data_IF_698023774106
#
_entry.id   IF_698023774106
#
_cell.length_a   1.000
_cell.length_b   1.000
_cell.length_c   1.000
_cell.angle_alpha   90.00
_cell.angle_beta   90.00
_cell.angle_gamma   90.00
#
_symmetry.space_group_name_H-M   'P 1'
#
loop_
_entity.id
_entity.type
_entity.pdbx_description
1 polymer ?
#
# COMPACT_ATOMS: atom_id res chain seq x y z
N UNK A 1 1.96 26.60 -22.06
CA UNK A 1 3.27 27.30 -21.49
C UNK A 1 4.10 27.28 -23.09
N UNK A 2 3.83 28.29 -24.17
CA UNK A 2 4.21 29.11 -25.12
C UNK A 2 5.63 29.36 -24.83
N UNK A 3 6.01 28.77 -25.39
CA UNK A 3 7.93 29.10 -25.53
C UNK A 3 7.98 29.69 -26.54
N UNK A 4 8.32 31.59 -26.07
CA UNK A 4 8.53 32.41 -26.83
C UNK A 4 9.25 32.49 -28.13
N UNK A 5 9.11 31.76 -28.63
CA UNK A 5 10.35 31.49 -29.71
C UNK A 5 9.76 32.96 -31.26
N UNK A 6 9.21 33.30 -30.71
CA UNK A 6 9.14 34.64 -31.68
C UNK A 6 10.19 35.77 -31.02
N UNK A 7 11.17 35.71 -30.02
CA UNK A 7 12.43 36.08 -29.79
C UNK A 7 13.13 36.31 -30.63
N UNK A 8 13.61 35.29 -31.30
CA UNK A 8 14.43 34.61 -32.62
C UNK A 8 14.81 35.24 -33.62
N UNK A 9 13.53 36.05 -33.88
CA UNK A 9 13.50 36.45 -35.42
C UNK A 9 14.11 37.68 -35.78
N UNK A 10 14.31 38.82 -34.60
CA UNK A 10 14.75 40.20 -34.56
C UNK A 10 16.02 40.11 -34.35
N UNK A 11 16.58 40.48 -35.61
CA UNK A 11 18.30 40.70 -35.89
C UNK A 11 18.47 41.30 -34.40
N UNK A 12 19.51 40.67 -33.92
CA UNK A 12 20.08 40.84 -32.57
C UNK A 12 20.36 41.85 -32.69
N UNK A 13 20.75 42.87 -31.34
CA UNK A 13 21.69 44.55 -31.33
C UNK A 13 23.16 43.86 -31.81
N UNK A 14 23.25 42.63 -31.35
CA UNK A 14 24.88 42.16 -31.65
C UNK A 14 24.75 42.32 -33.29
N UNK A 15 23.82 41.42 -34.30
CA UNK A 15 24.20 41.30 -35.33
C UNK A 15 24.48 42.87 -36.09
N UNK A 16 23.10 43.37 -35.77
CA UNK A 16 23.39 45.01 -36.15
C UNK A 16 24.77 45.99 -35.80
N UNK A 17 25.02 45.81 -34.72
CA UNK A 17 27.09 46.03 -33.92
C UNK A 17 27.69 45.29 -35.34
N UNK A 18 27.72 44.22 -35.47
CA UNK A 18 28.48 43.20 -36.25
C UNK A 18 28.45 43.78 -37.96
N UNK A 19 27.54 43.97 -38.56
CA UNK A 19 26.93 45.03 -39.61
C UNK A 19 27.42 45.95 -39.56
N UNK A 20 27.57 46.87 -38.90
CA UNK A 20 28.32 48.20 -38.61
C UNK A 20 29.52 48.35 -38.18
N UNK A 21 30.24 47.32 -37.88
CA UNK A 21 31.68 47.04 -37.90
C UNK A 21 32.33 46.65 -39.36
N UNK A 22 31.70 45.92 -39.49
CA UNK A 22 32.06 45.47 -40.94
C UNK A 22 31.94 46.69 -42.13
N UNK A 23 30.71 47.59 -42.00
CA UNK A 23 30.70 48.77 -42.73
C UNK A 23 32.35 49.62 -42.78
N UNK A 24 32.38 50.12 -41.52
CA UNK A 24 33.32 50.99 -41.05
C UNK A 24 35.10 50.04 -41.49
N UNK A 25 35.07 48.67 -41.24
CA UNK A 25 36.44 48.07 -42.15
C UNK A 25 36.48 48.13 -43.32
N UNK A 26 35.40 47.82 -44.31
CA UNK A 26 35.21 48.35 -45.72
C UNK A 26 35.92 49.80 -45.57
N UNK A 27 35.05 50.47 -45.17
CA UNK A 27 35.59 52.12 -44.98
C UNK A 27 37.22 51.79 -44.94
N UNK A 28 37.46 51.54 -44.34
CA UNK A 28 39.02 51.33 -43.75
C UNK A 28 40.37 51.37 -44.77
N UNK A 29 39.89 50.25 -45.80
CA UNK A 29 40.14 49.52 -46.84
C UNK A 29 40.30 50.19 -47.97
N UNK A 30 38.84 50.92 -48.32
CA UNK A 30 38.59 52.27 -49.27
C UNK A 30 39.70 53.06 -48.68
N UNK A 31 40.10 53.84 -47.31
CA UNK A 31 40.93 54.71 -47.18
C UNK A 31 42.19 54.36 -47.49
N UNK A 32 42.46 53.21 -47.31
CA UNK A 32 43.87 52.40 -47.25
C UNK A 32 44.15 52.66 -48.75
N UNK A 33 43.31 52.04 -49.73
CA UNK A 33 43.86 52.17 -51.37
C UNK A 33 44.02 53.19 -51.70
N UNK A 34 43.38 54.18 -51.57
CA UNK A 34 42.88 55.29 -51.79
C UNK A 34 44.49 56.52 -51.70
N UNK A 35 44.92 55.90 -50.27
CA UNK A 35 46.19 56.76 -49.69
C UNK A 35 47.45 56.01 -50.37
N UNK A 36 47.06 54.55 -51.10
CA UNK A 36 48.40 54.04 -51.24
C UNK A 36 48.69 54.26 -53.02
N UNK A 37 47.74 54.54 -53.60
CA UNK A 37 47.19 55.23 -54.83
C UNK A 37 47.80 56.32 -55.09
N UNK A 38 47.46 57.80 -54.01
CA UNK A 38 47.77 58.76 -54.10
C UNK A 38 49.24 58.96 -53.54
N UNK A 39 49.80 57.83 -52.90
CA UNK A 39 51.36 57.99 -52.64
C UNK A 39 51.93 57.52 -53.64
N UNK A 40 51.52 56.51 -54.69
CA UNK A 40 52.37 56.52 -56.36
C UNK A 40 52.17 57.65 -57.30
N UNK A 41 51.09 58.25 -57.15
CA UNK A 41 50.97 59.99 -58.30
C UNK A 41 52.03 61.03 -57.44
N UNK A 42 52.90 60.73 -56.68
CA UNK A 42 53.61 61.74 -55.93
C UNK A 42 54.20 62.76 -56.96
N UNK A 43 53.62 63.78 -56.83
CA UNK A 43 54.51 65.36 -56.32
C UNK A 43 53.65 66.12 -55.87
N UNK A 44 51.88 66.01 -55.53
CA UNK A 44 51.16 66.89 -55.00
C UNK A 44 49.83 66.61 -54.67
N UNK A 45 49.94 65.86 -53.08
CA UNK A 45 49.37 65.04 -52.23
C UNK A 45 49.28 66.24 -51.30
N UNK A 46 48.62 67.60 -51.71
CA UNK A 46 48.10 68.69 -50.87
C UNK A 46 48.12 68.53 -49.23
N UNK A 47 49.05 68.68 -48.30
CA UNK A 47 49.28 68.31 -46.92
C UNK A 47 47.87 68.54 -45.94
N UNK A 48 46.46 69.41 -47.02
CA UNK A 48 45.40 69.51 -46.55
C UNK A 48 44.79 67.82 -46.55
N UNK A 49 44.82 67.71 -48.02
CA UNK A 49 44.44 66.04 -48.13
C UNK A 49 45.17 64.91 -47.10
N UNK A 50 45.97 64.88 -46.96
CA UNK A 50 46.53 64.27 -45.64
C UNK A 50 45.94 64.62 -44.66
N UNK A 51 45.74 65.89 -44.22
CA UNK A 51 45.48 66.20 -42.87
C UNK A 51 43.58 65.41 -42.58
N UNK A 52 42.73 65.37 -43.88
CA UNK A 52 41.51 65.23 -43.93
C UNK A 52 41.61 63.07 -43.86
N UNK A 53 42.42 62.62 -44.47
CA UNK A 53 42.44 61.31 -43.95
C UNK A 53 42.82 60.85 -42.94
N UNK A 54 43.99 61.85 -42.44
CA UNK A 54 43.91 61.69 -41.16
C UNK A 54 43.14 61.75 -39.86
N UNK A 55 41.80 62.84 -40.27
CA UNK A 55 40.71 62.89 -39.01
C UNK A 55 39.65 62.26 -39.80
N UNK A 56 39.28 61.32 -41.04
CA UNK A 56 38.75 60.47 -41.30
C UNK A 56 38.62 59.07 -40.65
N UNK A 57 39.82 58.28 -40.73
CA UNK A 57 40.48 57.47 -39.99
C UNK A 57 40.53 57.51 -38.48
N UNK A 58 40.90 58.59 -37.70
CA UNK A 58 40.92 58.34 -36.46
C UNK A 58 39.37 58.74 -35.82
N UNK A 59 38.41 59.36 -36.75
CA UNK A 59 36.83 59.15 -36.22
C UNK A 59 36.18 57.74 -36.39
N UNK A 60 36.58 56.55 -37.56
CA UNK A 60 36.56 55.57 -37.73
C UNK A 60 36.73 54.49 -36.44
N UNK A 61 38.28 54.63 -36.09
CA UNK A 61 38.49 54.55 -35.11
C UNK A 61 37.60 54.32 -33.49
N UNK A 62 37.64 55.77 -33.14
CA UNK A 62 37.06 56.18 -32.08
C UNK A 62 35.80 55.35 -32.06
N UNK A 63 34.99 55.39 -33.20
CA UNK A 63 33.34 54.66 -33.66
C UNK A 63 33.82 53.09 -33.23
N UNK A 64 34.73 52.46 -33.95
CA UNK A 64 35.17 50.96 -33.68
C UNK A 64 35.28 51.02 -32.09
N UNK A 65 35.95 52.18 -31.50
CA UNK A 65 36.01 51.52 -30.19
C UNK A 65 34.84 51.77 -29.02
N UNK A 66 33.80 52.36 -29.56
CA UNK A 66 32.74 52.61 -29.10
C UNK A 66 31.71 51.26 -29.52
N UNK A 67 31.87 50.83 -30.53
CA UNK A 67 31.38 49.83 -30.46
C UNK A 67 31.76 48.36 -30.19
N UNK A 68 32.94 48.46 -29.71
CA UNK A 68 33.55 47.11 -29.26
C UNK A 68 33.23 47.52 -27.65
N UNK A 69 33.03 48.35 -27.39
CA UNK A 69 32.69 48.52 -25.66
C UNK A 69 30.98 48.08 -25.48
N UNK A 70 30.49 48.57 -26.51
CA UNK A 70 29.11 48.49 -26.75
C UNK A 70 28.57 46.73 -26.81
N UNK A 71 29.34 46.23 -27.95
CA UNK A 71 29.28 44.81 -28.00
C UNK A 71 30.01 44.13 -26.00
N UNK A 72 30.98 44.04 -25.90
CA UNK A 72 31.20 43.42 -24.60
C UNK A 72 30.05 43.54 -23.50
N UNK A 73 29.52 44.75 -23.42
CA UNK A 73 28.44 45.27 -22.30
C UNK A 73 26.97 44.05 -22.70
N UNK A 74 26.91 44.37 -23.87
CA UNK A 74 25.45 43.60 -24.43
C UNK A 74 25.50 41.84 -24.58
N UNK A 75 27.22 41.61 -25.03
CA UNK A 75 27.39 40.27 -24.38
C UNK A 75 27.55 39.95 -23.07
N UNK A 76 27.74 40.29 -21.90
CA UNK A 76 27.71 40.67 -20.15
C UNK A 76 26.63 40.17 -19.89
N UNK A 77 25.45 41.24 -20.67
CA UNK A 77 23.55 41.12 -20.29
C UNK A 77 23.25 39.97 -21.17
N UNK A 78 23.68 39.89 -21.79
CA UNK A 78 23.17 38.09 -22.76
C UNK A 78 23.84 37.08 -22.07
N UNK A 79 24.81 36.96 -21.73
CA UNK A 79 25.24 35.73 -20.64
C UNK A 79 24.49 35.96 -18.96
N UNK A 80 24.22 36.83 -18.72
CA UNK A 80 23.62 37.20 -17.87
C UNK A 80 22.07 36.84 -17.61
N UNK A 81 21.40 37.46 -18.98
CA UNK A 81 20.12 36.94 -18.70
C UNK A 81 19.92 35.59 -19.32
N UNK A 82 20.85 34.47 -19.78
CA UNK A 82 20.96 32.83 -20.59
C UNK A 82 21.23 32.54 -18.62
N UNK A 83 22.30 33.01 -17.95
CA UNK A 83 22.03 32.53 -16.43
C UNK A 83 20.55 32.46 -15.77
N UNK A 84 20.03 33.29 -15.80
CA UNK A 84 18.87 33.57 -15.69
C UNK A 84 18.14 32.40 -15.46
N UNK A 85 17.51 32.40 -17.05
CA UNK A 85 16.95 31.65 -17.60
C UNK A 85 17.63 29.94 -17.38
N UNK A 86 18.51 29.85 -17.43
CA UNK A 86 19.28 28.71 -16.75
C UNK A 86 18.97 28.00 -15.17
N UNK A 87 19.41 29.09 -14.14
CA UNK A 87 18.76 28.60 -12.70
C UNK A 87 17.28 28.40 -13.15
N UNK A 88 16.74 29.43 -13.34
CA UNK A 88 14.99 29.12 -13.34
C UNK A 88 14.60 27.71 -14.12
N UNK A 89 15.10 27.76 -15.39
CA UNK A 89 14.71 25.79 -15.75
C UNK A 89 15.23 25.05 -14.73
N UNK A 90 16.24 25.14 -14.07
CA UNK A 90 17.33 24.01 -13.06
C UNK A 90 15.93 24.12 -12.20
N UNK A 91 15.36 24.83 -11.51
CA UNK A 91 14.44 25.58 -10.71
C UNK A 91 12.97 24.51 -10.45
N UNK A 92 12.98 24.56 -11.61
CA UNK A 92 12.19 23.88 -12.06
C UNK A 92 11.95 22.96 -12.42
N UNK A 93 13.25 21.75 -13.17
CA UNK A 93 13.38 21.01 -12.78
C UNK A 93 13.41 20.01 -11.69
N UNK A 94 14.38 20.56 -10.49
CA UNK A 94 14.13 20.23 -9.30
C UNK A 94 12.60 19.89 -8.75
N UNK A 95 12.01 20.69 -8.93
CA UNK A 95 10.29 20.77 -8.83
C UNK A 95 9.66 19.87 -9.08
N UNK A 96 9.77 19.30 -10.51
CA UNK A 96 9.09 18.54 -11.41
C UNK A 96 9.69 16.80 -10.58
N UNK A 97 10.95 16.96 -10.21
CA UNK A 97 11.97 15.51 -9.85
C UNK A 97 10.97 15.60 -8.29
N UNK A 98 10.89 16.24 -7.64
CA UNK A 98 9.99 16.18 -6.32
C UNK A 98 8.70 15.99 -6.29
N UNK A 99 8.07 16.09 -7.31
CA UNK A 99 6.56 15.85 -7.50
C UNK A 99 6.57 14.62 -7.87
N UNK A 100 7.48 14.04 -8.76
CA UNK A 100 7.83 12.91 -9.30
C UNK A 100 8.13 11.40 -8.22
N UNK A 101 8.64 12.26 -7.51
CA UNK A 101 8.98 11.25 -6.64
C UNK A 101 7.10 11.36 -5.34
N UNK A 102 6.79 12.17 -4.52
CA UNK A 102 5.73 12.31 -4.05
C UNK A 102 4.69 11.46 -4.61
N UNK A 103 4.26 11.63 -5.91
CA UNK A 103 3.61 10.56 -7.19
C UNK A 103 3.99 9.37 -6.68
N UNK A 104 5.13 8.85 -7.19
CA UNK A 104 5.51 6.97 -6.50
C UNK A 104 5.51 7.04 -5.15
N UNK A 105 5.72 7.87 -4.69
CA UNK A 105 5.28 7.03 -3.07
C UNK A 105 4.20 7.10 -2.77
N UNK A 106 3.33 7.96 -2.85
CA UNK A 106 1.63 8.15 -2.81
C UNK A 106 1.15 6.51 -3.75
N UNK A 107 1.72 6.46 -4.93
CA UNK A 107 1.14 5.10 -5.44
C UNK A 107 1.76 4.13 -4.66
N UNK A 108 2.60 3.92 -4.32
CA UNK A 108 3.17 2.89 -3.80
C UNK A 108 2.69 2.88 -2.29
N UNK A 109 2.11 3.43 -2.13
CA UNK A 109 1.11 3.55 -0.24
C UNK A 109 -0.59 3.09 -0.39
N UNK A 110 -0.93 3.71 -1.75
CA UNK A 110 -2.22 3.19 -2.17
C UNK A 110 -2.06 1.77 -2.80
N UNK A 111 -0.92 1.12 -3.13
CA UNK A 111 -1.27 -0.32 -3.53
C UNK A 111 -0.87 -1.37 -2.59
N UNK A 112 0.03 -0.68 -1.14
CA UNK A 112 0.25 -1.17 0.26
C UNK A 112 -0.93 -1.27 1.01
N UNK A 113 -1.66 -0.18 0.98
CA UNK A 113 -3.54 -0.27 1.05
C UNK A 113 -4.19 -1.14 0.72
N UNK A 114 -3.97 -1.30 -0.86
CA UNK A 114 -4.73 -2.62 -1.62
C UNK A 114 -4.84 -3.61 -1.12
N UNK A 115 -3.78 -3.94 -0.61
CA UNK A 115 -3.26 -5.36 -0.56
C UNK A 115 -3.30 -5.94 0.87
N UNK A 116 -3.82 -4.70 1.65
CA UNK A 116 -4.08 -5.13 3.11
C UNK A 116 -5.69 -5.87 2.98
N UNK A 117 -5.29 -7.22 3.19
CA UNK A 117 -6.19 -8.21 3.10
C UNK A 117 -7.02 -7.96 4.65
N UNK A 118 -8.13 -7.85 4.87
CA UNK A 118 -8.65 -8.24 5.83
C UNK A 118 -9.69 -8.86 6.71
N UNK A 119 -9.40 -9.15 7.79
CA UNK A 119 -9.93 -10.66 8.30
C UNK A 119 -11.19 -11.44 7.65
N UNK A 120 -12.60 -10.33 7.45
CA UNK A 120 -13.54 -10.43 7.05
C UNK A 120 -13.83 -10.93 5.56
N UNK A 121 -12.96 -10.98 4.92
CA UNK A 121 -12.87 -11.27 3.58
C UNK A 121 -12.64 -13.36 3.30
N UNK A 122 -11.88 -13.66 4.35
CA UNK A 122 -11.56 -14.79 4.36
C UNK A 122 -12.93 -15.96 5.06
N UNK A 123 -13.74 -14.92 5.98
CA UNK A 123 -14.98 -15.45 6.54
C UNK A 123 -16.08 -16.16 5.55
N UNK A 124 -16.36 -17.56 6.03
CA UNK A 124 -17.29 -18.09 5.60
C UNK A 124 -18.82 -17.73 6.21
N UNK A 125 -19.62 -16.73 5.23
CA UNK A 125 -20.90 -16.40 5.48
C UNK A 125 -21.86 -16.60 4.44
N UNK A 126 -22.70 -16.78 4.94
CA UNK A 126 -24.06 -17.35 4.48
C UNK A 126 -24.47 -16.78 3.24
N UNK A 127 -24.67 -17.41 1.98
CA UNK A 127 -24.63 -16.47 0.89
C UNK A 127 -25.88 -15.79 0.55
N UNK A 128 -25.66 -14.53 -0.15
CA UNK A 128 -26.69 -13.54 0.04
C UNK A 128 -27.97 -13.47 -0.54
N UNK A 129 -28.63 -15.03 -1.24
CA UNK A 129 -29.68 -15.65 -1.66
C UNK A 129 -30.40 -15.93 -0.27
N UNK A 130 -29.89 -16.68 0.73
CA UNK A 130 -29.90 -17.30 2.01
C UNK A 130 -30.33 -16.42 2.84
N UNK A 131 -29.26 -15.12 3.29
CA UNK A 131 -29.81 -14.02 3.72
C UNK A 131 -30.88 -13.37 3.48
N UNK A 132 -31.04 -13.09 2.42
CA UNK A 132 -32.71 -12.11 2.28
C UNK A 132 -33.63 -13.19 1.97
N UNK A 133 -33.53 -14.32 1.98
CA UNK A 133 -34.50 -15.41 2.79
C UNK A 133 -34.84 -15.74 4.10
N UNK A 134 -34.06 -16.19 4.83
CA UNK A 134 -34.05 -16.48 5.94
C UNK A 134 -33.74 -15.24 7.40
N UNK A 135 -33.28 -14.45 6.72
CA UNK A 135 -32.60 -13.16 7.87
C UNK A 135 -34.35 -12.29 8.55
N UNK A 136 -34.60 -12.26 9.51
CA UNK A 136 -35.59 -11.46 9.95
C UNK A 136 -35.52 -10.22 9.53
N UNK A 137 -36.87 -9.02 9.38
CA UNK A 137 -37.14 -7.99 8.88
C UNK A 137 -35.93 -7.29 9.66
N UNK A 138 -35.93 -7.08 10.90
CA UNK A 138 -34.71 -6.08 11.72
C UNK A 138 -33.50 -6.12 11.18
N UNK A 139 -33.10 -7.15 10.52
CA UNK A 139 -31.42 -7.01 10.02
C UNK A 139 -31.74 -6.81 8.57
N UNK A 140 -33.07 -6.33 7.86
CA UNK A 140 -33.40 -6.05 6.66
C UNK A 140 -33.34 -4.74 6.48
N UNK A 141 -33.98 -4.04 7.09
CA UNK A 141 -33.98 -2.72 7.31
C UNK A 141 -33.21 -1.38 6.77
N UNK A 142 -31.83 -1.53 6.29
CA UNK A 142 -30.61 -0.91 6.43
C UNK A 142 -29.95 -1.32 5.24
N UNK A 143 -30.20 -2.09 4.01
CA UNK A 143 -29.55 -2.82 2.90
C UNK A 143 -28.75 -1.76 2.18
N UNK A 144 -29.32 -0.59 1.96
CA UNK A 144 -29.11 0.35 0.51
C UNK A 144 -27.54 0.43 -0.14
N UNK A 145 -26.68 -0.06 0.59
CA UNK A 145 -25.52 -0.18 0.16
C UNK A 145 -24.51 -1.71 0.58
N UNK A 146 -23.81 -1.99 -0.61
CA UNK A 146 -23.24 -3.11 -0.92
C UNK A 146 -21.96 -3.60 0.65
N UNK A 147 -21.83 -2.40 1.44
CA UNK A 147 -21.19 -2.38 2.65
C UNK A 147 -21.97 -2.20 3.64
N UNK A 148 -23.36 -2.39 3.83
CA UNK A 148 -24.23 -1.69 4.61
C UNK A 148 -25.07 -3.65 4.72
N UNK A 149 -25.11 -3.69 3.57
CA UNK A 149 -25.58 -4.87 3.14
C UNK A 149 -24.87 -6.08 3.72
N UNK A 150 -23.29 -5.87 3.38
CA UNK A 150 -22.54 -6.82 4.34
C UNK A 150 -22.70 -7.01 5.55
N UNK A 151 -22.35 -5.77 6.92
CA UNK A 151 -22.47 -5.34 8.37
C UNK A 151 -23.74 -6.19 8.40
N UNK A 152 -25.28 -5.96 7.96
CA UNK A 152 -26.14 -6.58 8.18
C UNK A 152 -26.49 -7.96 8.14
N UNK A 153 -25.56 -9.02 7.18
CA UNK A 153 -24.78 -9.95 6.83
C UNK A 153 -23.94 -10.36 8.16
N UNK A 154 -22.65 -9.87 8.71
CA UNK A 154 -22.34 -9.92 9.76
C UNK A 154 -22.80 -10.25 11.17
N UNK A 155 -24.34 -9.24 11.56
CA UNK A 155 -24.81 -8.93 12.39
C UNK A 155 -25.62 -10.06 12.67
N UNK A 156 -26.56 -10.95 11.74
CA UNK A 156 -27.41 -11.61 11.83
C UNK A 156 -26.30 -12.98 11.98
N UNK A 157 -25.34 -13.19 11.40
CA UNK A 157 -24.71 -14.51 11.51
C UNK A 157 -23.85 -14.26 12.98
N UNK A 158 -23.13 -13.07 13.78
CA UNK A 158 -22.84 -13.58 14.89
C UNK A 158 -24.35 -13.53 16.01
N UNK A 159 -25.15 -13.38 15.68
CA UNK A 159 -26.76 -13.34 16.73
C UNK A 159 -27.19 -15.00 16.31
N UNK A 160 -26.65 -15.78 14.50
CA UNK A 160 -27.43 -17.13 14.78
C UNK A 160 -26.37 -17.80 15.75
N UNK A 161 -24.52 -17.42 15.38
CA UNK A 161 -23.74 -18.19 16.09
C UNK A 161 -23.78 -18.17 17.82
N UNK A 162 -24.27 -17.01 18.44
CA UNK A 162 -24.20 -16.96 19.96
C UNK A 162 -25.75 -17.90 19.94
N UNK A 163 -26.76 -17.77 19.37
CA UNK A 163 -27.95 -18.21 19.40
C UNK A 163 -27.62 -20.05 19.23
N UNK A 164 -26.55 -20.49 18.04
CA UNK A 164 -26.42 -21.89 18.29
C UNK A 164 -25.65 -22.23 19.55
N UNK A 165 -24.42 -21.14 20.06
CA UNK A 165 -23.68 -21.65 21.15
C UNK A 165 -24.36 -21.82 22.05
N UNK A 166 -25.54 -20.72 22.66
CA UNK A 166 -26.35 -20.98 24.04
C UNK A 166 -27.26 -22.33 23.73
N UNK A 167 -27.78 -22.82 22.74
CA UNK A 167 -28.23 -24.21 22.86
C UNK A 167 -27.46 -25.26 22.47
N UNK A 168 -26.31 -25.24 22.35
CA UNK A 168 -25.09 -25.87 22.29
C UNK A 168 -24.66 -26.04 23.54
N UNK A 169 -24.48 -24.93 24.82
CA UNK A 169 -24.43 -25.12 26.06
C UNK A 169 -25.22 -25.66 26.89
N UNK A 170 -26.44 -25.50 26.46
CA UNK A 170 -28.12 -25.67 27.29
C UNK A 170 -28.15 -27.40 27.01
N UNK A 171 -27.59 -27.56 25.71
CA UNK A 171 -27.69 -29.18 25.54
C UNK A 171 -26.67 -30.22 26.07
N UNK A 172 -25.13 -29.56 26.00
CA UNK A 172 -24.60 -30.16 26.86
C UNK A 172 -24.56 -30.26 28.13
N UNK A 173 -25.08 -28.62 28.99
CA UNK A 173 -25.80 -29.08 30.27
C UNK A 173 -26.86 -29.76 30.72
N UNK A 174 -27.58 -30.45 29.87
CA UNK A 174 -28.37 -31.53 29.35
C UNK A 174 -28.25 -32.75 29.68
N UNK A 175 -27.32 -32.79 28.53
CA UNK A 175 -26.28 -34.26 28.63
C UNK A 175 -25.68 -34.33 29.72
N UNK A 176 -25.04 -33.76 30.45
CA UNK A 176 -24.08 -33.99 31.78
C UNK A 176 -24.69 -34.08 32.82
N UNK A 177 -25.83 -33.38 33.06
CA UNK A 177 -27.02 -33.72 33.88
C UNK A 177 -27.75 -35.31 34.15
N UNK A 178 -28.53 -35.59 33.01
CA UNK A 178 -28.24 -36.73 32.23
C UNK A 178 -27.32 -37.91 32.75
N UNK A 179 -26.36 -37.88 32.44
CA UNK A 179 -25.05 -38.79 32.23
C UNK A 179 -24.75 -39.03 34.15
N UNK A 180 -25.05 -37.31 35.26
CA UNK A 180 -24.50 -37.79 36.60
C UNK A 180 -26.19 -38.29 37.03
N UNK A 181 -27.04 -38.10 36.43
CA UNK A 181 -28.10 -39.04 37.04
C UNK A 181 -28.51 -40.33 36.45
N UNK A 182 -27.59 -40.81 35.27
CA UNK A 182 -27.67 -42.33 35.35
C UNK A 182 -26.51 -43.11 35.90
N UNK A 183 -25.41 -42.00 36.57
CA UNK A 183 -24.09 -42.65 37.06
C UNK A 183 -24.82 -43.10 38.37
N UNK A 184 -25.57 -42.06 38.89
CA UNK A 184 -26.30 -41.92 40.35
C UNK A 184 -27.27 -43.26 40.48
N UNK A 185 -27.89 -43.51 39.16
CA UNK A 185 -28.99 -44.72 39.49
C UNK A 185 -28.28 -46.33 39.31
N UNK A 186 -26.78 -46.01 38.70
CA UNK A 186 -26.32 -47.30 38.36
C UNK A 186 -25.87 -47.97 39.82
N UNK A 187 -24.99 -46.53 40.65
CA UNK A 187 -24.57 -46.76 42.05
C UNK A 187 -25.99 -47.29 42.74
N UNK A 188 -26.81 -46.83 42.60
CA UNK A 188 -28.03 -47.33 43.41
C UNK A 188 -28.37 -49.00 43.18
N UNK A 189 -28.90 -49.17 41.78
CA UNK A 189 -28.55 -50.32 41.33
C UNK A 189 -27.19 -51.14 41.94
N UNK A 190 -26.71 -50.74 41.65
CA UNK A 190 -25.30 -51.82 42.60
C UNK A 190 -25.37 -51.73 44.25
N UNK A 191 -25.93 -50.96 44.65
CA UNK A 191 -26.24 -51.18 46.28
C UNK A 191 -26.95 -52.32 46.46
N UNK A 192 -28.17 -51.80 45.30
CA UNK A 192 -29.46 -53.17 45.83
C UNK A 192 -28.94 -54.39 45.58
N UNK A 193 -28.36 -54.65 44.53
CA UNK A 193 -27.50 -56.25 43.92
C UNK A 193 -26.91 -56.55 44.95
N UNK A 194 -25.91 -55.76 45.54
CA UNK A 194 -24.80 -56.02 47.13
C UNK A 194 -26.26 -56.70 47.77
N UNK A 195 -27.02 -55.55 48.12
CA UNK A 195 -27.90 -56.10 49.05
C UNK A 195 -28.52 -57.33 48.69
N UNK A 196 -29.32 -57.92 47.72
CA UNK A 196 -29.62 -58.87 47.10
C UNK A 196 -28.41 -60.11 47.47
N UNK A 197 -27.66 -60.20 46.79
CA UNK A 197 -26.30 -61.37 47.11
C UNK A 197 -26.39 -61.38 48.21
N UNK A 198 -26.03 -60.60 49.64
CA UNK A 198 -26.15 -60.97 50.83
C UNK A 198 -27.23 -61.44 51.46
N UNK A 199 -28.39 -61.04 50.63
CA UNK A 199 -29.94 -61.87 51.41
C UNK A 199 -30.10 -62.90 51.12
N UNK A 200 -29.59 -63.38 49.53
CA UNK A 200 -29.43 -64.88 48.74
C UNK A 200 -28.23 -65.83 49.85
N UNK A 201 -27.53 -64.97 50.24
CA UNK A 201 -25.88 -65.72 51.30
C UNK A 201 -26.41 -66.19 52.41
N UNK A 202 -27.42 -64.93 53.13
CA UNK A 202 -28.03 -65.33 54.75
C UNK A 202 -29.27 -66.66 54.39
N UNK A 203 -30.30 -66.46 53.54
CA UNK A 203 -31.25 -67.32 52.86
C UNK A 203 -30.87 -68.65 52.83
N UNK A 204 -29.67 -69.27 51.93
CA UNK A 204 -29.02 -69.96 51.60
C UNK A 204 -28.88 -71.02 52.89
N UNK A 205 -27.78 -69.72 53.87
CA UNK A 205 -27.08 -70.30 55.41
C UNK A 205 -28.70 -70.94 56.12
N UNK A 206 -29.76 -70.43 56.08
CA UNK A 206 -30.56 -70.73 56.86
C UNK A 206 -31.73 -71.47 56.17
N UNK A 207 -31.51 -72.06 54.78
CA UNK A 207 -32.14 -73.24 54.67
C UNK A 207 -31.10 -74.21 55.02
N UNK A 208 -30.09 -74.12 54.70
CA UNK A 208 -29.01 -74.98 55.45
C UNK A 208 -28.89 -75.43 56.51
N UNK A 209 -29.64 -74.34 57.62
CA UNK A 209 -29.99 -74.72 59.39
C UNK A 209 -30.71 -75.44 59.62
N UNK A 210 -32.28 -75.55 58.14
CA UNK A 210 -33.54 -75.62 58.31
C UNK A 210 -33.38 -76.77 57.65
N UNK A 211 -32.49 -77.71 57.29
CA UNK A 211 -32.48 -79.30 56.76
C UNK A 211 -32.87 -79.20 55.52
N UNK A 212 -33.21 -78.55 54.37
CA UNK A 212 -33.50 -78.02 53.21
C UNK A 212 -32.39 -78.84 52.40
N UNK A 213 -31.99 -79.83 51.99
CA UNK A 213 -31.33 -80.73 51.26
C UNK A 213 -31.56 -80.93 50.20
N UNK A 214 -30.99 -79.85 48.87
CA UNK A 214 -30.23 -80.82 47.76
C UNK A 214 -29.45 -79.57 47.41
N UNK A 215 -28.26 -80.28 46.63
CA UNK A 215 -27.14 -79.57 46.03
C UNK A 215 -27.80 -79.82 44.38
N UNK A 216 -28.27 -78.85 43.44
CA UNK A 216 -27.94 -78.97 42.74
C UNK A 216 -26.65 -77.97 41.70
N UNK A 217 -25.80 -78.57 41.30
CA UNK A 217 -24.65 -77.85 40.77
C UNK A 217 -24.96 -77.90 39.41
N UNK A 218 -24.43 -77.03 38.84
CA UNK A 218 -24.19 -76.18 37.48
C UNK A 218 -25.04 -76.24 36.49
N UNK A 219 -25.41 -75.03 36.01
CA UNK A 219 -25.26 -74.67 34.56
C UNK A 219 -24.44 -72.68 34.23
N UNK A 220 -23.16 -73.10 34.15
CA UNK A 220 -22.14 -72.49 33.46
C UNK A 220 -23.13 -72.12 31.94
N UNK A 221 -24.35 -71.62 31.93
CA UNK A 221 -24.51 -71.28 30.89
C UNK A 221 -24.16 -69.94 30.30
N UNK A 222 -23.43 -70.01 29.38
CA UNK A 222 -23.18 -68.55 28.31
C UNK A 222 -24.20 -67.52 27.88
N UNK A 223 -24.24 -66.78 28.49
CA UNK A 223 -25.47 -65.47 27.30
C UNK A 223 -24.17 -64.04 27.26
N UNK A 224 -24.61 -64.10 25.97
CA UNK A 224 -23.66 -63.16 24.96
C UNK A 224 -23.52 -61.60 25.97
N UNK A 225 -21.78 -61.24 26.14
CA UNK A 225 -21.84 -60.31 24.55
C UNK A 225 -22.79 -59.88 23.98
N UNK A 226 -22.81 -58.42 24.87
CA UNK A 226 -23.33 -57.36 23.92
C UNK A 226 -22.92 -56.62 24.56
N UNK A 227 -21.85 -55.66 23.83
CA UNK A 227 -21.15 -54.52 24.14
C UNK A 227 -21.64 -53.65 25.19
N UNK A 228 -20.54 -53.46 25.89
CA UNK A 228 -19.74 -52.66 26.45
C UNK A 228 -18.79 -51.49 25.33
N UNK A 229 -19.14 -51.15 24.86
CA UNK A 229 -18.95 -50.02 23.47
C UNK A 229 -18.21 -49.14 24.76
N UNK A 230 -16.83 -48.73 24.57
CA UNK A 230 -16.50 -47.66 25.34
C UNK A 230 -17.15 -46.52 24.46
N UNK A 231 -17.81 -45.67 24.65
CA UNK A 231 -18.34 -44.94 24.65
C UNK A 231 -17.79 -43.35 25.08
N UNK A 232 -16.68 -43.22 25.75
CA UNK A 232 -16.29 -42.54 26.65
C UNK A 232 -14.12 -42.62 25.58
N UNK A 233 -14.40 -42.51 24.43
CA UNK A 233 -13.30 -42.04 23.20
C UNK A 233 -12.81 -41.23 22.26
N UNK A 234 -13.89 -40.43 22.11
CA UNK A 234 -14.06 -39.70 20.79
C UNK A 234 -14.90 -38.47 21.70
N UNK A 235 -13.99 -37.09 21.34
CA UNK A 235 -13.89 -36.10 21.13
C UNK A 235 -13.05 -35.52 22.47
N UNK A 236 -12.10 -35.74 22.72
CA UNK A 236 -10.96 -34.48 22.69
C UNK A 236 -9.49 -34.17 22.00
N UNK A 237 -10.53 -34.00 20.36
CA UNK A 237 -9.05 -33.44 19.55
C UNK A 237 -9.65 -31.69 19.43
N UNK A 238 -10.13 -31.19 20.29
CA UNK A 238 -9.76 -29.69 19.60
C UNK A 238 -8.60 -29.52 19.37
N UNK A 239 -8.36 -29.07 18.32
CA UNK A 239 -7.44 -28.57 17.34
C UNK A 239 -6.95 -27.20 17.85
N UNK A 240 -6.24 -27.35 18.61
CA UNK A 240 -5.37 -26.14 18.91
C UNK A 240 -4.49 -25.77 17.43
N UNK A 241 -5.73 -25.13 17.05
CA UNK A 241 -5.42 -23.82 15.76
C UNK A 241 -4.35 -23.37 16.36
N UNK A 242 -3.54 -23.55 15.63
CA UNK A 242 -2.35 -22.57 16.00
C UNK A 242 -2.20 -20.67 15.93
N UNK A 243 -2.61 -20.04 16.68
CA UNK A 243 -2.52 -18.85 16.50
C UNK A 243 -1.54 -18.12 16.04
N UNK A 244 -1.12 -17.53 14.25
CA UNK A 244 -0.08 -17.43 14.37
C UNK A 244 0.57 -16.60 15.29
N UNK A 245 1.80 -16.06 16.05
CA UNK A 245 2.23 -15.31 16.59
C UNK A 245 2.52 -14.45 16.13
N UNK A 246 1.64 -13.14 16.87
CA UNK A 246 1.56 -11.51 16.61
C UNK A 246 3.23 -11.00 15.66
N UNK A 247 3.56 -11.41 14.41
CA UNK A 247 4.47 -10.92 13.91
C UNK A 247 5.03 -9.56 14.28
N UNK A 248 6.01 -9.24 15.25
CA UNK A 248 6.43 -7.58 15.98
C UNK A 248 7.00 -7.46 14.29
N UNK A 249 6.86 -6.23 13.67
CA UNK A 249 6.76 -6.12 12.64
C UNK A 249 7.53 -4.45 13.13
N UNK A 250 8.72 -4.61 13.79
CA UNK A 250 9.08 -3.69 13.99
C UNK A 250 9.03 -2.65 12.55
N UNK A 251 9.17 -1.30 13.02
CA UNK A 251 8.66 -0.31 11.84
C UNK A 251 9.97 0.02 11.94
N UNK A 252 10.33 -0.14 10.75
CA UNK A 252 11.71 0.81 10.30
C UNK A 252 11.84 1.90 10.13
N UNK A 253 12.06 2.82 10.51
CA UNK A 253 12.02 3.68 10.70
C UNK A 253 12.64 4.28 9.49
N UNK A 254 11.49 5.37 8.42
CA UNK A 254 12.00 6.05 7.20
C UNK A 254 13.33 7.02 7.34
N UNK A 255 14.34 7.16 6.75
CA UNK A 255 15.37 8.31 7.52
C UNK A 255 14.41 9.76 7.04
N UNK A 256 14.85 10.06 7.68
CA UNK A 256 14.13 12.19 7.72
C UNK A 256 15.26 12.50 6.27
N UNK A 257 14.75 12.40 5.12
CA UNK A 257 15.28 13.56 4.16
C UNK A 257 14.59 15.09 4.48
#
# INVERSE_FOLDING_TARGET
MDIDTEAAAAATPIDKTAAEIGLLCNRIEQIATTAATAQSDQLQASSGTQQQLILEVTSIFARLRILHRQLNEDKVELAASVDRLKRDTDGLALQLENRQREIQYIQGEIESTKTLETIYQDIDLIPEAEFLDIAPAEFKSDIDTPHKLMLARLRYEIHQRDSLMNKAATARARRDELRAAKRKRIERLEKIDGHLHSYIKSVKLLGRSLGASRPHEESTAATGADDAAPDDAYEQKESKQHRPSRGNSSRIGTPRV
#
